data_IF_623349984473
#
_entry.id   IF_623349984473
#
_cell.length_a   1.000
_cell.length_b   1.000
_cell.length_c   1.000
_cell.angle_alpha   90.00
_cell.angle_beta   90.00
_cell.angle_gamma   90.00
#
_symmetry.space_group_name_H-M   'P 1'
#
loop_
_entity.id
_entity.type
_entity.pdbx_description
1 polymer ?
#
# COMPACT_ATOMS: atom_id res chain seq x y z
N UNK A 1 -6.68 -28.91 5.61
CA UNK A 1 -5.76 -27.71 4.98
C UNK A 1 -6.12 -26.35 5.97
N UNK A 2 -5.17 -25.75 5.96
CA UNK A 2 -5.22 -24.09 6.80
C UNK A 2 -5.59 -23.04 5.52
N UNK A 3 -6.69 -22.71 5.68
CA UNK A 3 -7.17 -21.67 4.77
C UNK A 3 -6.08 -20.61 4.82
N UNK A 4 -5.53 -19.86 3.61
CA UNK A 4 -4.83 -18.72 3.69
C UNK A 4 -6.01 -17.46 3.08
N UNK A 5 -5.73 -16.11 3.69
CA UNK A 5 -6.26 -14.97 2.92
C UNK A 5 -5.05 -14.50 2.37
N UNK A 6 -5.47 -13.90 0.59
CA UNK A 6 -5.13 -12.87 -0.03
C UNK A 6 -5.42 -11.24 -0.11
N UNK A 7 -4.94 -10.25 -0.03
CA UNK A 7 -6.18 -9.41 0.01
C UNK A 7 -4.88 -8.04 -1.12
N UNK A 8 -5.85 -7.73 -2.20
CA UNK A 8 -5.08 -7.03 -3.19
C UNK A 8 -5.63 -5.66 -3.25
N UNK A 9 -5.03 -4.78 -3.06
CA UNK A 9 -5.65 -3.46 -3.25
C UNK A 9 -4.78 -2.58 -4.47
N UNK A 10 -6.12 -2.12 -5.49
CA UNK A 10 -5.56 -1.70 -6.61
C UNK A 10 -5.43 -0.08 -6.20
N UNK A 11 -4.78 0.82 -6.29
CA UNK A 11 -4.97 2.07 -6.01
C UNK A 11 -5.01 2.57 -7.18
N UNK A 12 -6.08 3.85 -7.28
CA UNK A 12 -6.62 3.91 -8.50
C UNK A 12 -7.92 3.68 -9.15
N UNK A 13 -7.72 2.23 -8.71
CA UNK A 13 -8.73 1.35 -9.73
C UNK A 13 -9.82 1.53 -9.93
N UNK A 14 -10.71 2.11 -9.83
CA UNK A 14 -11.90 2.02 -9.53
C UNK A 14 -13.22 1.11 -10.00
N UNK A 15 -14.31 0.75 -9.68
CA UNK A 15 -15.13 -0.60 -9.88
C UNK A 15 -15.22 -0.22 -12.10
N UNK A 16 -15.89 0.87 -11.83
CA UNK A 16 -16.11 1.51 -13.54
C UNK A 16 -14.92 0.67 -14.22
N UNK A 17 -13.40 1.29 -14.14
CA UNK A 17 -12.48 0.82 -14.91
C UNK A 17 -12.60 -0.98 -14.92
N UNK A 18 -12.43 -1.67 -13.85
CA UNK A 18 -12.11 -2.88 -13.25
C UNK A 18 -13.30 -3.81 -14.25
N UNK A 19 -14.71 -3.01 -13.97
CA UNK A 19 -15.75 -3.94 -14.18
C UNK A 19 -16.84 -3.57 -16.06
N UNK A 20 -15.82 -3.09 -16.13
CA UNK A 20 -16.74 -2.44 -17.46
C UNK A 20 -15.55 -2.02 -18.39
N UNK A 21 -14.72 -0.70 -18.36
CA UNK A 21 -13.92 -0.43 -19.56
C UNK A 21 -12.84 -1.31 -19.76
N UNK A 22 -12.02 -2.24 -19.12
CA UNK A 22 -11.48 -3.04 -19.09
C UNK A 22 -11.61 -4.36 -19.04
N UNK A 23 -12.66 -4.93 -18.46
CA UNK A 23 -13.31 -6.06 -18.78
C UNK A 23 -12.37 -7.33 -19.04
N UNK A 24 -12.20 -7.06 -20.37
CA UNK A 24 -12.07 -8.07 -21.43
C UNK A 24 -10.53 -8.08 -21.47
N UNK A 25 -9.92 -6.77 -21.15
CA UNK A 25 -8.12 -6.95 -21.05
C UNK A 25 -8.27 -7.46 -19.52
N UNK A 26 -8.79 -7.75 -18.60
CA UNK A 26 -8.60 -8.30 -17.60
C UNK A 26 -9.00 -9.53 -16.97
N UNK A 27 -8.54 -10.83 -17.42
CA UNK A 27 -9.37 -11.96 -17.22
C UNK A 27 -9.68 -12.30 -16.17
N UNK A 28 -8.55 -12.53 -15.00
CA UNK A 28 -8.52 -12.60 -13.98
C UNK A 28 -9.55 -11.85 -13.27
N UNK A 29 -9.47 -10.63 -13.26
CA UNK A 29 -10.13 -10.34 -12.60
C UNK A 29 -11.78 -10.23 -12.96
N UNK A 30 -11.61 -10.45 -14.03
CA UNK A 30 -13.33 -10.62 -14.36
C UNK A 30 -13.81 -11.99 -13.62
N UNK A 31 -12.58 -13.11 -13.91
CA UNK A 31 -13.23 -14.37 -13.75
C UNK A 31 -13.80 -14.19 -11.53
N UNK A 32 -12.68 -13.66 -11.44
CA UNK A 32 -12.68 -13.53 -9.69
C UNK A 32 -14.48 -12.74 -9.67
N UNK A 33 -14.39 -12.24 -10.14
CA UNK A 33 -15.62 -11.24 -9.77
C UNK A 33 -16.98 -11.24 -10.39
N UNK A 34 -17.00 -12.50 -11.36
CA UNK A 34 -18.04 -13.28 -11.97
C UNK A 34 -18.36 -14.55 -11.21
N UNK A 35 -17.29 -15.22 -10.68
CA UNK A 35 -17.21 -16.15 -9.71
C UNK A 35 -17.88 -15.66 -8.66
N UNK A 36 -16.92 -14.78 -7.55
CA UNK A 36 -17.05 -14.64 -6.97
C UNK A 36 -18.48 -13.30 -6.00
N UNK A 37 -18.47 -12.96 -4.40
CA UNK A 37 -19.18 -12.12 -4.68
C UNK A 37 -18.31 -10.37 -5.53
N UNK A 38 -18.91 -9.30 -5.78
CA UNK A 38 -18.93 -8.02 -6.07
C UNK A 38 -19.53 -6.92 -5.52
N UNK A 39 -19.24 -6.01 -5.33
CA UNK A 39 -19.93 -5.01 -4.06
C UNK A 39 -18.83 -3.57 -4.24
N UNK A 40 -19.92 -2.76 -4.82
CA UNK A 40 -19.19 -1.16 -4.81
C UNK A 40 -19.17 -0.53 -3.57
N UNK A 41 -17.90 -0.01 -3.19
CA UNK A 41 -17.77 0.58 -1.76
C UNK A 41 -17.28 1.87 -1.69
N UNK A 42 -17.99 2.63 -0.84
CA UNK A 42 -17.49 4.08 -0.62
C UNK A 42 -16.50 4.50 0.14
N UNK A 43 -15.64 4.97 -0.65
CA UNK A 43 -14.04 5.42 -0.34
C UNK A 43 -14.04 6.08 0.83
N UNK A 44 -12.65 6.46 1.90
CA UNK A 44 -12.70 7.41 2.94
C UNK A 44 -12.81 8.81 2.17
N UNK A 45 -13.35 10.02 3.01
CA UNK A 45 -13.36 11.04 2.65
C UNK A 45 -12.76 12.07 3.64
N UNK A 46 -10.97 12.25 3.40
CA UNK A 46 -10.60 12.49 1.78
C UNK A 46 -10.45 11.41 1.05
N UNK A 47 -10.42 10.94 -0.32
CA UNK A 47 -9.93 10.04 -0.57
C UNK A 47 -8.61 10.17 -1.34
N UNK A 48 -7.62 9.84 -0.41
CA UNK A 48 -6.67 10.32 -1.09
C UNK A 48 -6.23 8.49 -0.51
N UNK A 49 -4.76 8.21 -1.28
CA UNK A 49 -3.63 7.18 -0.99
C UNK A 49 -3.75 7.06 0.82
N UNK A 50 -2.98 7.99 1.55
CA UNK A 50 -2.86 7.72 2.66
C UNK A 50 -4.06 7.34 3.51
N UNK A 51 -4.62 8.61 3.65
CA UNK A 51 -5.68 8.01 4.52
C UNK A 51 -6.99 6.79 4.15
N UNK A 52 -7.30 6.81 2.79
CA UNK A 52 -7.94 5.53 1.91
C UNK A 52 -7.57 4.21 2.66
N UNK A 53 -5.75 4.17 2.74
CA UNK A 53 -5.42 2.57 2.25
C UNK A 53 -5.77 2.79 4.41
N UNK A 54 -5.11 3.58 5.28
CA UNK A 54 -5.20 3.73 6.55
C UNK A 54 -6.54 3.20 6.91
N UNK A 55 -7.46 3.83 6.92
CA UNK A 55 -8.88 3.61 6.62
C UNK A 55 -8.99 1.76 6.87
N UNK A 56 -8.99 1.67 5.61
CA UNK A 56 -9.15 0.48 4.93
C UNK A 56 -8.74 -0.84 6.06
N UNK A 57 -7.22 -0.68 6.53
CA UNK A 57 -6.66 -1.47 7.19
C UNK A 57 -7.04 -1.32 8.88
N UNK A 58 -7.42 -0.22 9.19
CA UNK A 58 -7.64 0.10 10.87
C UNK A 58 -9.06 -0.04 10.84
N UNK A 59 -9.97 0.13 10.27
CA UNK A 59 -11.41 0.09 10.15
C UNK A 59 -11.66 1.45 10.74
N UNK A 60 -10.69 2.61 11.07
CA UNK A 60 -11.11 3.95 11.76
C UNK A 60 -10.90 4.98 10.37
N UNK A 61 -11.85 6.11 11.02
CA UNK A 61 -11.84 7.21 10.22
C UNK A 61 -11.11 7.91 10.26
N UNK A 62 -10.77 9.18 9.29
CA UNK A 62 -9.66 9.84 9.12
C UNK A 62 -9.75 10.91 9.97
N UNK A 63 -10.89 11.24 10.75
CA UNK A 63 -10.67 11.91 11.59
C UNK A 63 -10.23 11.48 13.03
N UNK A 64 -10.65 10.33 13.24
CA UNK A 64 -9.98 9.24 14.20
C UNK A 64 -8.37 8.82 13.98
N UNK A 65 -7.60 8.86 13.18
CA UNK A 65 -6.43 8.90 12.38
C UNK A 65 -5.69 9.89 12.51
N UNK A 66 -6.40 11.21 12.72
CA UNK A 66 -5.67 12.45 11.92
C UNK A 66 -4.77 12.82 10.43
N UNK A 67 -5.60 12.00 9.74
CA UNK A 67 -4.73 11.73 8.47
C UNK A 67 -5.47 12.06 7.61
N UNK A 68 -5.22 13.07 6.57
CA UNK A 68 -6.14 13.70 5.34
C UNK A 68 -5.60 13.87 4.23
N UNK A 69 -4.14 13.26 4.12
CA UNK A 69 -3.42 13.39 2.84
C UNK A 69 -2.12 13.00 3.64
N UNK A 70 -1.28 13.15 2.16
CA UNK A 70 0.29 12.83 2.39
C UNK A 70 1.13 13.98 3.32
N UNK A 71 0.57 15.23 2.91
CA UNK A 71 1.03 16.60 4.12
C UNK A 71 0.63 17.01 5.03
N UNK A 72 0.68 17.23 6.06
CA UNK A 72 0.38 17.77 7.11
C UNK A 72 1.26 19.21 7.64
N UNK A 73 0.44 20.34 8.09
CA UNK A 73 0.95 21.35 8.94
C UNK A 73 1.36 20.94 9.96
N UNK A 74 2.84 21.27 10.45
CA UNK A 74 3.05 21.00 12.10
C UNK A 74 2.08 22.05 12.78
N UNK A 75 1.64 21.03 14.00
CA UNK A 75 0.85 21.88 15.18
C UNK A 75 1.59 23.55 15.40
N UNK A 76 0.54 24.83 15.10
CA UNK A 76 1.19 25.76 16.01
C UNK A 76 2.39 26.93 14.31
N UNK A 77 2.36 25.98 13.40
CA UNK A 77 3.63 26.83 12.03
C UNK A 77 2.32 26.98 11.24
N UNK A 78 2.87 27.95 10.34
CA UNK A 78 2.06 28.26 9.06
C UNK A 78 3.15 27.51 7.88
N UNK A 79 4.23 27.80 7.37
CA UNK A 79 4.76 27.61 6.46
C UNK A 79 5.28 25.77 7.02
N UNK A 80 5.45 25.20 7.94
CA UNK A 80 6.37 24.29 8.18
C UNK A 80 5.59 23.21 8.71
N UNK A 81 5.93 21.63 7.56
CA UNK A 81 4.47 20.76 6.92
C UNK A 81 5.41 19.14 7.77
N UNK A 82 4.78 18.50 8.03
CA UNK A 82 5.42 16.88 7.68
C UNK A 82 4.63 15.90 6.74
N UNK A 83 5.37 14.85 6.02
CA UNK A 83 4.87 14.05 5.63
C UNK A 83 4.30 12.49 6.31
N UNK A 84 3.14 12.53 6.17
CA UNK A 84 2.59 11.50 6.89
C UNK A 84 3.30 9.87 6.46
N UNK A 85 3.47 9.14 7.69
CA UNK A 85 4.29 7.75 7.66
C UNK A 85 3.87 7.04 8.45
N UNK A 86 4.20 5.90 8.07
CA UNK A 86 3.32 4.65 9.69
C UNK A 86 3.40 5.06 10.61
N UNK A 87 4.28 5.82 11.21
CA UNK A 87 4.51 6.39 12.59
C UNK A 87 3.19 7.58 12.87
N UNK A 88 2.46 8.29 11.87
CA UNK A 88 1.59 9.07 11.87
C UNK A 88 0.39 7.89 12.57
N UNK A 89 0.27 6.43 11.96
CA UNK A 89 -0.72 5.91 12.71
C UNK A 89 -0.73 5.17 13.92
N UNK A 90 -1.31 5.33 15.19
CA UNK A 90 -1.19 4.93 16.25
C UNK A 90 -2.10 3.83 16.23
N UNK A 91 -3.01 3.75 15.76
CA UNK A 91 -4.21 2.16 15.84
C UNK A 91 -3.54 1.07 15.21
N UNK A 92 -4.04 -0.15 15.68
CA UNK A 92 -3.44 -1.38 15.13
C UNK A 92 -4.54 -1.13 13.84
N UNK A 93 -3.53 -2.04 13.27
CA UNK A 93 -4.08 -2.40 11.89
C UNK A 93 -4.32 -3.89 11.95
N UNK A 94 -5.42 -4.38 10.88
CA UNK A 94 -5.64 -5.81 11.00
C UNK A 94 -5.07 -6.79 11.03
N UNK A 95 -3.53 -6.74 11.08
CA UNK A 95 -2.30 -7.94 10.97
C UNK A 95 -1.64 -7.68 12.21
N UNK A 96 -1.99 -6.63 13.21
CA UNK A 96 -1.27 -6.37 14.40
C UNK A 96 -2.77 -7.43 15.30
N UNK A 97 -3.83 -7.30 14.56
CA UNK A 97 -4.93 -8.43 15.58
C UNK A 97 -4.67 -9.47 15.29
N UNK A 98 -4.08 -10.20 14.04
CA UNK A 98 -4.18 -11.41 13.63
C UNK A 98 -2.81 -11.51 13.79
N UNK A 99 -1.73 -10.71 14.56
CA UNK A 99 -0.50 -11.61 15.34
C UNK A 99 -0.64 -11.72 16.22
N UNK A 100 -1.35 -10.83 17.01
CA UNK A 100 -1.92 -10.94 18.51
C UNK A 100 -2.52 -12.59 18.76
N UNK A 101 -3.22 -13.08 17.20
CA UNK A 101 -3.77 -13.97 17.62
C UNK A 101 -2.95 -15.50 17.04
N UNK A 102 -1.88 -15.09 16.37
CA UNK A 102 -0.61 -15.82 16.58
C UNK A 102 -0.33 -16.38 15.64
N UNK A 103 -1.43 -15.83 14.26
CA UNK A 103 -1.42 -15.81 12.91
C UNK A 103 -0.23 -14.77 12.36
N UNK A 104 0.20 -15.38 10.99
CA UNK A 104 1.62 -14.99 10.40
C UNK A 104 0.54 -14.46 9.40
N UNK A 105 1.40 -12.86 9.31
CA UNK A 105 1.17 -12.16 7.95
C UNK A 105 2.19 -11.72 7.10
N UNK A 106 1.58 -11.37 5.74
CA UNK A 106 2.97 -10.54 4.88
C UNK A 106 2.02 -9.66 4.28
N UNK A 107 3.02 -8.85 4.77
CA UNK A 107 2.23 -6.98 4.15
C UNK A 107 3.22 -6.60 2.96
N UNK A 108 2.86 -6.36 1.82
CA UNK A 108 3.81 -5.65 0.86
C UNK A 108 2.90 -4.50 0.38
N UNK A 109 3.58 -3.31 0.40
CA UNK A 109 3.51 -2.05 -0.07
C UNK A 109 2.38 -1.12 0.43
N UNK A 110 2.15 -1.68 1.49
CA UNK A 110 0.88 -0.72 2.53
C UNK A 110 0.74 0.23 2.42
N UNK A 111 0.20 1.28 2.13
CA UNK A 111 0.38 3.35 2.40
C UNK A 111 -0.36 3.52 3.62
N UNK A 112 0.33 3.92 4.47
CA UNK A 112 1.58 4.32 4.93
C UNK A 112 2.67 3.35 6.01
N UNK A 113 3.50 2.44 4.82
CA UNK A 113 4.29 1.46 5.79
C UNK A 113 5.57 1.66 5.80
N UNK A 114 5.80 2.49 5.69
CA UNK A 114 7.33 3.35 6.13
C UNK A 114 7.77 3.86 7.01
N UNK A 115 8.08 4.18 8.10
CA UNK A 115 9.29 3.03 8.24
C UNK A 115 8.41 1.18 8.48
N UNK A 116 8.46 0.76 8.53
CA UNK A 116 7.98 -0.84 8.46
C UNK A 116 8.11 -1.23 10.09
N UNK A 117 6.64 -1.34 10.60
CA UNK A 117 6.84 -1.76 12.07
C UNK A 117 6.65 -3.16 11.80
N UNK A 118 7.13 -3.45 13.14
CA UNK A 118 7.36 -5.23 13.49
C UNK A 118 5.98 -5.74 13.50
N UNK A 119 5.39 -6.75 12.82
CA UNK A 119 4.88 -7.43 12.36
C UNK A 119 4.75 -9.78 12.73
N UNK A 120 4.21 -10.30 13.35
CA UNK A 120 4.32 -11.78 12.67
C UNK A 120 4.04 -12.26 11.62
N UNK A 121 5.38 -12.15 11.23
CA UNK A 121 6.03 -12.30 9.72
C UNK A 121 6.75 -11.51 9.11
N UNK A 122 6.47 -10.83 7.87
CA UNK A 122 7.33 -10.09 7.10
C UNK A 122 6.30 -8.83 6.76
N UNK A 123 6.96 -7.95 6.51
CA UNK A 123 6.83 -6.37 5.86
C UNK A 123 7.69 -6.06 4.92
N UNK A 124 6.97 -5.42 4.11
CA UNK A 124 7.64 -4.46 2.83
C UNK A 124 7.05 -3.14 2.93
N UNK A 125 8.20 -1.73 3.15
CA UNK A 125 7.70 -0.64 3.01
C UNK A 125 6.68 -0.46 1.43
N UNK A 126 6.06 0.99 1.73
CA UNK A 126 5.17 1.25 0.48
C UNK A 126 6.34 2.34 -0.28
N UNK A 127 5.71 2.90 -1.36
CA UNK A 127 5.92 3.94 -2.25
C UNK A 127 6.60 5.04 -1.75
N UNK A 128 6.48 5.26 -0.51
CA UNK A 128 6.83 6.13 0.47
C UNK A 128 7.69 6.66 1.30
N UNK A 129 8.44 5.17 0.60
CA UNK A 129 9.80 5.02 1.32
C UNK A 129 10.94 5.67 0.64
N UNK A 130 11.89 6.45 1.57
CA UNK A 130 12.75 7.41 1.04
C UNK A 130 13.79 6.47 -0.40
N UNK A 131 13.71 5.51 -0.42
CA UNK A 131 14.81 4.65 -1.22
C UNK A 131 14.90 3.46 -1.06
N UNK A 132 15.48 2.77 -1.43
CA UNK A 132 16.38 0.98 -1.28
C UNK A 132 17.31 1.35 -0.41
N UNK A 133 17.77 2.41 -0.13
CA UNK A 133 18.68 2.62 0.58
C UNK A 133 18.35 2.79 2.27
N UNK A 134 16.79 2.59 2.39
CA UNK A 134 16.30 2.90 3.47
C UNK A 134 16.18 1.32 4.30
N UNK A 135 15.99 1.45 5.26
CA UNK A 135 15.67 0.29 6.64
C UNK A 135 13.94 0.27 5.90
N UNK A 136 13.95 -0.82 4.53
CA UNK A 136 12.53 -0.82 3.89
C UNK A 136 11.59 -2.12 4.46
N UNK A 137 12.31 -3.43 5.36
CA UNK A 137 11.51 -4.13 5.61
C UNK A 137 11.75 -4.22 6.83
N UNK A 138 10.67 -5.38 7.18
CA UNK A 138 10.73 -6.25 8.69
C UNK A 138 10.34 -7.78 8.56
N UNK A 139 11.58 -8.47 9.08
CA UNK A 139 12.89 -8.13 9.79
C UNK A 139 13.29 -7.39 9.03
N UNK A 140 14.81 -6.73 9.11
CA UNK A 140 15.69 -6.05 8.20
C UNK A 140 16.75 -6.50 7.56
N UNK A 141 16.62 -8.30 7.89
CA UNK A 141 17.33 -9.14 7.55
C UNK A 141 16.62 -9.31 6.47
N UNK A 142 15.41 -9.31 6.25
CA UNK A 142 15.01 -9.67 4.36
C UNK A 142 15.17 -8.45 3.05
N UNK A 143 15.94 -7.40 3.82
CA UNK A 143 16.42 -6.84 2.67
C UNK A 143 17.52 -7.29 1.58
N UNK A 144 17.81 -8.36 2.24
CA UNK A 144 18.93 -9.10 1.80
C UNK A 144 18.83 -10.08 0.81
N UNK A 145 18.13 -10.37 1.09
CA UNK A 145 17.04 -11.31 0.27
C UNK A 145 16.21 -11.36 -0.37
N UNK A 146 15.54 -10.31 -0.34
CA UNK A 146 14.87 -9.77 -1.76
C UNK A 146 15.93 -8.76 -2.94
N UNK A 147 17.16 -8.36 -2.38
CA UNK A 147 18.07 -7.69 -3.66
C UNK A 147 18.93 -8.74 -3.93
N UNK A 148 19.23 -10.05 -3.23
CA UNK A 148 19.97 -11.11 -3.63
C UNK A 148 19.56 -11.66 -4.68
N UNK A 149 18.32 -11.85 -5.13
CA UNK A 149 17.09 -12.59 -5.92
C UNK A 149 16.87 -11.93 -7.05
N UNK A 150 16.53 -10.72 -6.35
CA UNK A 150 15.84 -9.45 -7.78
C UNK A 150 16.31 -8.13 -8.07
N UNK A 151 17.48 -8.16 -7.20
CA UNK A 151 18.15 -6.55 -7.16
C UNK A 151 17.48 -5.64 -6.41
N UNK A 152 18.37 -4.62 -6.77
CA UNK A 152 17.66 -3.38 -5.88
C UNK A 152 16.51 -3.09 -6.26
N UNK A 153 15.57 -3.20 -4.95
CA UNK A 153 14.02 -2.65 -4.87
C UNK A 153 13.50 -1.62 -5.50
N UNK A 154 12.32 -1.87 -6.56
CA UNK A 154 11.79 -0.42 -7.38
C UNK A 154 10.89 -0.44 -6.26
N UNK A 155 10.66 1.11 -5.91
CA UNK A 155 9.28 1.32 -4.72
C UNK A 155 8.26 2.32 -5.50
N UNK A 156 8.54 2.56 -6.74
CA UNK A 156 7.78 3.51 -7.43
C UNK A 156 8.38 4.03 -8.66
N UNK A 157 8.01 4.35 -9.79
CA UNK A 157 8.29 5.09 -10.77
C UNK A 157 8.07 6.79 -10.65
N UNK A 158 9.32 7.22 -11.51
CA UNK A 158 9.14 9.11 -11.69
C UNK A 158 7.84 9.36 -12.44
N UNK A 159 6.84 9.31 -12.37
CA UNK A 159 5.41 9.49 -13.16
C UNK A 159 5.41 10.82 -13.65
N UNK A 160 5.86 11.32 -12.93
CA UNK A 160 5.06 13.26 -13.18
C UNK A 160 6.08 13.65 -14.08
N UNK A 161 6.56 13.23 -15.54
CA UNK A 161 7.50 13.22 -16.67
C UNK A 161 6.60 13.36 -18.15
N UNK A 162 7.47 14.03 -18.81
CA UNK A 162 6.73 13.86 -19.95
C UNK A 162 7.36 13.14 -20.93
N UNK A 163 8.44 12.65 -20.53
CA UNK A 163 8.96 11.19 -21.06
C UNK A 163 8.07 9.88 -20.79
N UNK A 164 6.90 9.77 -21.70
CA UNK A 164 6.16 8.83 -21.41
C UNK A 164 6.69 7.78 -21.57
N UNK A 165 7.68 7.16 -22.46
CA UNK A 165 8.74 6.02 -23.15
C UNK A 165 8.98 5.66 -22.36
N UNK A 166 9.98 6.11 -21.04
CA UNK A 166 10.52 6.23 -20.27
C UNK A 166 9.69 5.67 -19.03
N UNK A 167 8.75 6.17 -18.69
CA UNK A 167 7.55 5.83 -17.47
C UNK A 167 7.28 3.76 -17.95
N UNK A 168 7.09 4.45 -18.68
CA UNK A 168 6.63 2.68 -19.78
C UNK A 168 7.36 1.51 -19.60
N UNK A 169 8.50 1.85 -19.50
CA UNK A 169 9.75 0.97 -19.36
C UNK A 169 10.11 0.78 -17.77
N UNK A 170 10.14 1.75 -17.42
CA UNK A 170 10.22 1.47 -15.49
C UNK A 170 9.07 0.96 -14.92
N UNK A 171 7.91 0.86 -15.31
CA UNK A 171 6.57 0.25 -15.21
C UNK A 171 7.01 -0.89 -15.41
N UNK A 172 7.39 -1.79 -16.51
CA UNK A 172 7.25 -2.85 -16.97
C UNK A 172 8.66 -3.61 -16.44
N UNK A 173 9.75 -2.39 -15.62
CA UNK A 173 10.82 -3.11 -14.67
C UNK A 173 10.67 -3.75 -13.58
N UNK A 174 9.42 -2.92 -13.30
CA UNK A 174 8.59 -2.78 -11.58
C UNK A 174 7.76 -4.86 -11.48
N UNK A 175 7.87 -4.84 -12.56
CA UNK A 175 7.20 -6.52 -12.50
C UNK A 175 7.80 -7.73 -12.62
N UNK A 176 9.20 -7.60 -13.06
CA UNK A 176 10.03 -8.35 -13.63
C UNK A 176 10.80 -9.25 -12.38
#
# INVERSE_FOLDING_TARGET
>A
MTRRLLIIGLDCASPKLLYEEFREELPTLEMLTSDGLKAELISSHPPITIPAWSVMVTGKTPGELGLYGFRHRKPGMYNDFYIANSRSVREPAVWDFLGRRGLKTIVVGVPPSYPPKPVRGIMIGCFITPGPESRYTFPPTLKREIESRFGRYIFDVVYRSEDRDRVIREVWAMTK
#
